data_IF_021863105204
#
_entry.id   IF_021863105204
#
_cell.length_a   1.000
_cell.length_b   1.000
_cell.length_c   1.000
_cell.angle_alpha   90.00
_cell.angle_beta   90.00
_cell.angle_gamma   90.00
#
_symmetry.space_group_name_H-M   'P 1'
#
loop_
_entity.id
_entity.type
_entity.pdbx_description
1 polymer ?
#
# COMPACT_ATOMS: atom_id res chain seq x y z
N UNK A 1 20.45 -0.67 -63.05
CA UNK A 1 21.33 -0.28 -62.53
C UNK A 1 20.12 0.22 -61.60
N UNK A 2 19.42 0.08 -60.22
CA UNK A 2 18.52 0.00 -58.85
C UNK A 2 19.42 1.16 -57.94
N UNK A 3 18.89 2.30 -57.33
CA UNK A 3 18.83 3.05 -56.49
C UNK A 3 18.65 2.68 -54.78
N UNK A 4 19.06 2.20 -53.84
CA UNK A 4 18.87 1.69 -52.54
C UNK A 4 18.54 3.03 -52.15
N UNK A 5 17.38 2.69 -50.97
CA UNK A 5 17.39 3.94 -50.03
C UNK A 5 18.59 3.85 -48.89
N UNK A 6 18.50 5.21 -48.39
CA UNK A 6 19.65 5.46 -47.48
C UNK A 6 18.88 5.19 -46.06
N UNK A 7 19.24 4.46 -45.03
CA UNK A 7 18.96 4.40 -43.40
C UNK A 7 18.87 5.54 -42.92
N UNK A 8 18.07 6.28 -42.36
CA UNK A 8 17.97 7.34 -41.09
C UNK A 8 18.15 6.40 -40.08
N UNK A 9 19.26 7.23 -39.57
CA UNK A 9 19.59 7.34 -38.02
C UNK A 9 18.77 7.70 -36.72
N UNK A 10 18.95 7.64 -35.99
CA UNK A 10 17.70 7.48 -34.36
C UNK A 10 18.10 9.69 -34.31
N UNK A 11 17.00 9.64 -33.65
CA UNK A 11 16.78 10.99 -33.98
C UNK A 11 17.86 12.06 -32.38
N UNK A 12 18.48 12.88 -32.37
CA UNK A 12 19.63 13.56 -31.36
C UNK A 12 18.62 14.58 -31.27
N UNK A 13 18.59 14.59 -29.31
CA UNK A 13 17.93 15.80 -28.73
C UNK A 13 18.66 17.17 -28.75
N UNK A 14 18.57 18.54 -28.93
CA UNK A 14 19.48 19.68 -28.84
C UNK A 14 19.67 19.80 -27.39
N UNK A 15 20.49 19.95 -27.01
CA UNK A 15 21.01 20.43 -25.53
C UNK A 15 21.15 21.86 -25.83
N UNK A 16 20.27 23.03 -25.27
CA UNK A 16 20.13 24.04 -25.23
C UNK A 16 20.32 24.58 -23.65
N UNK A 17 20.81 24.87 -23.18
CA UNK A 17 20.81 25.13 -21.44
C UNK A 17 19.93 26.75 -21.27
N UNK A 18 18.72 26.73 -20.89
CA UNK A 18 18.37 27.70 -20.31
C UNK A 18 18.04 27.86 -19.03
N UNK A 19 18.59 28.64 -18.33
CA UNK A 19 18.52 29.21 -17.01
C UNK A 19 17.12 29.66 -16.52
N UNK A 20 15.64 28.60 -16.07
CA UNK A 20 14.60 28.96 -16.07
C UNK A 20 14.46 29.50 -14.11
N UNK A 21 14.89 30.54 -14.16
CA UNK A 21 14.45 30.95 -12.26
C UNK A 21 13.42 30.91 -11.76
N UNK A 22 13.83 29.71 -10.78
CA UNK A 22 12.71 29.03 -9.86
C UNK A 22 12.57 29.87 -8.63
N UNK A 23 12.72 31.14 -8.83
CA UNK A 23 12.18 32.36 -7.74
C UNK A 23 11.12 33.10 -7.84
N UNK A 24 9.69 32.93 -7.87
CA UNK A 24 8.75 33.83 -8.40
C UNK A 24 7.30 33.06 -7.82
N UNK A 25 7.48 31.91 -7.56
CA UNK A 25 6.25 31.17 -7.18
C UNK A 25 5.84 31.31 -5.78
N UNK A 26 6.79 31.31 -4.22
CA UNK A 26 6.17 31.44 -3.44
C UNK A 26 6.90 32.28 -2.35
N UNK A 27 6.43 33.79 -2.93
CA UNK A 27 6.32 35.15 -2.52
C UNK A 27 4.82 35.22 -1.83
N UNK A 28 4.50 35.02 -1.14
CA UNK A 28 2.71 35.06 -1.01
C UNK A 28 2.08 34.48 -0.10
N UNK A 29 2.22 32.85 0.16
CA UNK A 29 1.74 32.53 1.46
C UNK A 29 2.28 33.03 3.07
N UNK A 30 0.94 33.34 3.69
CA UNK A 30 1.09 33.70 4.90
C UNK A 30 1.46 32.33 5.55
N UNK A 31 2.91 32.40 6.50
CA UNK A 31 3.22 31.32 7.55
C UNK A 31 2.18 31.02 8.39
N UNK A 32 1.88 29.90 8.75
CA UNK A 32 1.23 29.22 9.15
C UNK A 32 1.80 29.10 10.46
N UNK A 33 1.57 30.14 11.68
CA UNK A 33 2.07 30.44 12.75
C UNK A 33 2.09 28.84 13.93
N UNK A 34 3.13 28.90 14.24
CA UNK A 34 3.36 27.93 15.47
C UNK A 34 2.08 27.87 16.66
N UNK A 35 1.50 26.55 16.88
CA UNK A 35 0.61 26.69 17.96
C UNK A 35 1.01 26.77 19.58
N UNK A 36 0.47 28.18 20.30
CA UNK A 36 0.97 28.55 21.13
C UNK A 36 1.02 27.71 22.25
N UNK A 37 2.13 27.88 23.14
CA UNK A 37 2.52 26.33 24.40
C UNK A 37 1.63 27.28 25.54
N UNK A 38 0.43 27.42 25.80
CA UNK A 38 -0.14 27.46 26.85
C UNK A 38 -0.88 26.34 27.80
N UNK A 39 -0.79 26.16 28.80
CA UNK A 39 -1.41 25.67 29.86
C UNK A 39 -2.40 24.64 29.46
N UNK A 40 -1.84 23.36 29.76
CA UNK A 40 -3.42 22.33 29.80
C UNK A 40 -4.07 22.28 30.67
N UNK A 41 -5.35 22.57 30.73
CA UNK A 41 -6.79 22.63 31.84
C UNK A 41 -6.52 21.53 31.79
N UNK A 42 -6.74 21.27 33.58
CA UNK A 42 -7.31 19.67 33.71
C UNK A 42 -8.81 19.12 33.76
N UNK A 43 -9.01 18.06 32.83
CA UNK A 43 -10.53 17.94 32.82
C UNK A 43 -10.55 16.92 33.86
N UNK A 44 -11.68 17.11 34.34
CA UNK A 44 -12.09 16.52 35.86
C UNK A 44 -13.32 15.28 34.81
N UNK A 45 -12.88 13.67 35.15
CA UNK A 45 -13.67 12.65 35.06
C UNK A 45 -14.40 12.20 36.17
N UNK A 46 -15.71 12.26 36.01
CA UNK A 46 -16.39 11.66 37.31
C UNK A 46 -16.55 10.28 36.60
N UNK A 47 -16.48 9.13 38.01
CA UNK A 47 -16.19 7.71 37.79
C UNK A 47 -17.43 7.08 38.01
N UNK A 48 -18.11 6.42 37.07
CA UNK A 48 -19.04 5.17 36.95
C UNK A 48 -18.55 4.15 38.09
N UNK A 49 -18.22 3.76 38.61
CA UNK A 49 -18.72 2.35 39.26
C UNK A 49 -19.92 1.71 39.49
N UNK A 50 -20.08 0.55 39.45
CA UNK A 50 -21.59 -0.72 39.22
C UNK A 50 -22.00 -0.65 40.38
N UNK A 51 -23.51 -1.08 40.30
CA UNK A 51 -24.19 -1.67 41.07
C UNK A 51 -25.41 -2.74 40.67
N UNK A 52 -24.86 -3.86 41.03
CA UNK A 52 -25.78 -5.13 40.09
C UNK A 52 -27.15 -5.44 41.11
N UNK A 53 -28.47 -5.35 40.42
CA UNK A 53 -29.83 -5.76 40.95
C UNK A 53 -29.57 -6.33 42.36
N UNK A 54 -30.90 -7.33 42.72
CA UNK A 54 -31.98 -7.08 41.71
C UNK A 54 -33.53 -7.39 42.13
N UNK A 55 -34.73 -8.01 41.62
CA UNK A 55 -35.87 -8.21 41.53
C UNK A 55 -36.86 -7.49 40.98
N UNK A 56 -37.85 -7.89 40.14
CA UNK A 56 -38.42 -8.77 39.79
C UNK A 56 -39.67 -8.45 39.70
N UNK A 57 -40.87 -9.24 38.39
CA UNK A 57 -41.83 -9.41 38.34
C UNK A 57 -42.17 -10.26 36.80
N UNK A 58 -42.83 -11.00 36.49
CA UNK A 58 -43.09 -11.78 35.36
C UNK A 58 -44.46 -11.27 35.34
N UNK A 59 -43.97 -11.21 33.27
CA UNK A 59 -45.72 -11.21 32.43
C UNK A 59 -45.72 -11.67 31.13
N UNK A 60 -45.94 -12.57 31.07
CA UNK A 60 -45.63 -13.32 29.75
C UNK A 60 -46.87 -12.76 29.18
N UNK A 61 -46.86 -12.29 27.89
CA UNK A 61 -47.46 -12.10 26.60
C UNK A 61 -46.81 -12.95 25.31
N UNK A 62 -47.49 -13.75 25.44
CA UNK A 62 -47.24 -14.62 24.21
C UNK A 62 -48.13 -14.00 22.90
N UNK A 63 -47.03 -13.63 21.44
CA UNK A 63 -47.74 -13.14 20.45
C UNK A 63 -46.40 -14.38 19.44
N UNK A 64 -47.26 -15.12 18.46
CA UNK A 64 -46.61 -15.91 17.58
C UNK A 64 -45.98 -14.95 16.61
N UNK A 65 -44.48 -14.87 16.35
CA UNK A 65 -44.13 -13.82 15.31
C UNK A 65 -43.54 -15.04 14.38
N UNK A 66 -44.23 -15.76 13.34
CA UNK A 66 -43.41 -16.77 12.14
C UNK A 66 -42.49 -15.71 11.31
N UNK A 67 -41.24 -16.22 11.16
CA UNK A 67 -40.62 -15.39 10.02
C UNK A 67 -39.99 -15.40 11.09
N UNK A 68 -38.45 -16.39 10.91
CA UNK A 68 -37.00 -16.04 11.05
C UNK A 68 -36.20 -16.35 9.82
N UNK A 69 -36.54 -14.75 9.22
CA UNK A 69 -35.74 -14.75 7.96
C UNK A 69 -34.52 -14.85 8.69
N UNK A 70 -33.45 -15.94 7.98
CA UNK A 70 -32.50 -16.22 8.09
C UNK A 70 -31.71 -15.54 7.28
N UNK A 71 -31.31 -14.32 7.70
CA UNK A 71 -30.10 -13.26 7.14
C UNK A 71 -29.05 -14.50 7.74
N UNK A 72 -28.44 -15.54 6.96
CA UNK A 72 -26.94 -16.12 7.06
C UNK A 72 -26.22 -14.98 7.10
N UNK A 73 -25.85 -14.22 8.15
CA UNK A 73 -24.61 -13.50 8.65
C UNK A 73 -24.02 -14.31 8.07
N UNK A 74 -23.07 -14.01 6.85
CA UNK A 74 -21.66 -14.37 5.80
C UNK A 74 -20.51 -13.98 7.38
N UNK A 75 -20.11 -14.82 8.18
CA UNK A 75 -19.14 -14.54 9.24
C UNK A 75 -18.27 -15.00 8.21
N UNK A 76 -17.67 -13.47 7.81
CA UNK A 76 -16.76 -13.24 7.38
C UNK A 76 -15.16 -13.56 8.36
N UNK A 77 -14.11 -14.74 7.87
CA UNK A 77 -13.76 -15.22 8.16
C UNK A 77 -12.60 -13.59 8.94
N UNK A 78 -12.67 -12.70 9.78
CA UNK A 78 -11.57 -11.87 10.14
C UNK A 78 -9.91 -12.04 10.00
N UNK A 79 -9.70 -11.04 8.79
CA UNK A 79 -8.40 -11.14 8.09
C UNK A 79 -7.45 -10.16 8.57
N UNK A 80 -6.64 -10.51 8.49
CA UNK A 80 -4.98 -9.07 9.08
C UNK A 80 -4.51 -8.49 7.94
N UNK A 81 -4.82 -7.37 7.78
CA UNK A 81 -4.23 -6.00 6.18
C UNK A 81 -2.97 -5.89 6.97
N UNK A 82 -1.85 -5.54 6.23
CA UNK A 82 -0.74 -5.22 6.40
C UNK A 82 -0.29 -4.32 5.37
N UNK A 83 -0.71 -2.64 5.47
CA UNK A 83 -0.44 -1.57 4.66
C UNK A 83 0.47 -1.08 4.51
N UNK A 84 1.45 -1.08 2.92
CA UNK A 84 2.75 -0.61 2.87
C UNK A 84 2.66 0.56 2.20
N UNK A 85 3.24 1.66 2.73
CA UNK A 85 2.87 3.00 2.00
C UNK A 85 3.96 2.73 0.66
N UNK A 86 3.99 3.83 -0.24
CA UNK A 86 4.37 4.14 -1.37
C UNK A 86 5.78 5.39 -0.88
N UNK A 87 6.79 5.46 -1.81
CA UNK A 87 8.13 6.68 -1.63
C UNK A 87 7.53 8.08 -1.21
N UNK A 88 8.45 8.58 -0.22
CA UNK A 88 7.76 9.92 0.11
C UNK A 88 6.72 9.97 1.27
N UNK A 89 6.22 8.82 1.49
CA UNK A 89 4.96 8.77 2.21
C UNK A 89 4.76 8.70 3.77
N UNK A 90 3.77 7.68 4.28
CA UNK A 90 3.61 7.30 5.58
C UNK A 90 2.73 7.16 5.89
N UNK A 91 2.07 5.85 7.13
CA UNK A 91 1.34 5.41 7.40
C UNK A 91 -0.01 5.84 7.54
N UNK A 92 0.39 7.19 7.40
CA UNK A 92 -0.82 8.30 7.21
C UNK A 92 -1.62 8.39 6.23
N UNK A 93 -0.91 7.68 4.98
CA UNK A 93 -2.12 7.92 3.89
C UNK A 93 -3.07 6.99 3.58
N UNK A 94 -3.22 5.81 4.70
CA UNK A 94 -4.05 4.74 4.87
C UNK A 94 -5.27 4.92 5.79
N UNK A 95 -5.39 6.52 6.18
CA UNK A 95 -6.35 6.43 7.31
C UNK A 95 -7.57 6.12 7.17
N UNK A 96 -8.29 6.30 5.55
CA UNK A 96 -9.64 6.51 5.34
C UNK A 96 -9.71 4.78 5.21
N UNK A 97 -9.11 4.17 4.09
CA UNK A 97 -9.06 2.40 4.25
C UNK A 97 -9.05 1.95 5.63
N UNK A 98 -7.71 2.16 6.44
CA UNK A 98 -8.07 1.64 7.84
C UNK A 98 -9.30 2.14 8.58
N UNK A 99 -10.05 3.16 8.57
CA UNK A 99 -11.04 2.65 9.10
C UNK A 99 -12.41 2.57 8.35
N UNK A 100 -12.29 1.81 7.16
CA UNK A 100 -13.34 0.98 6.29
C UNK A 100 -13.13 -0.30 6.74
N UNK A 101 -11.81 -0.82 6.35
CA UNK A 101 -11.64 -2.36 6.53
C UNK A 101 -11.09 -3.10 8.08
N UNK A 102 -11.30 -1.70 9.45
CA UNK A 102 -11.72 -2.19 10.49
C UNK A 102 -13.33 -2.14 11.01
N UNK A 103 -14.20 -1.35 9.88
CA UNK A 103 -15.67 -1.41 10.06
C UNK A 103 -16.42 -2.56 9.39
N UNK A 104 -15.24 -2.86 8.54
CA UNK A 104 -15.81 -4.50 8.04
C UNK A 104 -15.11 -5.77 8.85
N UNK A 105 -14.90 -5.11 10.31
CA UNK A 105 -14.61 -6.42 11.21
C UNK A 105 -13.20 -6.78 10.49
N UNK A 106 -12.41 -6.13 10.18
CA UNK A 106 -10.90 -6.68 9.97
C UNK A 106 -9.66 -6.49 10.93
N UNK A 107 -8.79 -7.02 11.29
CA UNK A 107 -7.59 -6.39 11.68
C UNK A 107 -6.47 -5.62 10.61
N UNK A 108 -6.01 -4.50 10.71
CA UNK A 108 -5.30 -3.45 10.40
C UNK A 108 -4.05 -3.34 10.90
N UNK A 109 -2.99 -3.53 10.17
CA UNK A 109 -1.30 -2.70 10.56
C UNK A 109 -0.91 -1.99 9.47
N UNK A 110 -0.56 -0.70 10.07
CA UNK A 110 -0.29 0.46 8.81
C UNK A 110 1.08 0.55 9.71
N UNK A 111 1.96 0.94 8.90
CA UNK A 111 3.50 1.31 9.66
C UNK A 111 4.16 2.06 8.86
N UNK A 112 4.95 2.91 9.32
CA UNK A 112 6.26 3.74 8.69
C UNK A 112 7.19 3.19 8.31
N UNK A 113 7.30 2.58 6.94
CA UNK A 113 9.00 2.33 6.67
C UNK A 113 10.08 3.21 6.94
N UNK A 114 11.25 2.53 7.19
CA UNK A 114 12.38 3.64 7.49
C UNK A 114 12.45 4.80 6.79
N UNK A 115 12.48 6.18 7.66
CA UNK A 115 12.77 7.37 7.28
C UNK A 115 11.26 7.81 6.88
N UNK A 116 10.65 7.16 6.92
CA UNK A 116 9.04 7.82 6.27
C UNK A 116 8.06 7.98 7.05
N UNK A 117 7.23 8.94 7.24
CA UNK A 117 6.45 9.36 7.99
C UNK A 117 6.78 10.16 9.43
N UNK A 118 6.02 9.67 10.24
CA UNK A 118 7.35 10.05 11.75
C UNK A 118 8.78 9.04 12.20
N UNK A 119 8.82 8.13 11.44
CA UNK A 119 10.30 7.50 12.00
C UNK A 119 11.04 8.33 12.42
N UNK A 120 12.45 7.79 13.05
CA UNK A 120 13.38 8.70 13.36
C UNK A 120 14.40 8.56 12.55
N UNK A 121 14.26 7.56 11.94
CA UNK A 121 15.95 7.74 10.94
C UNK A 121 15.66 8.72 9.81
N UNK A 122 16.62 9.38 9.24
CA UNK A 122 16.84 9.51 8.09
C UNK A 122 17.07 8.89 6.61
N UNK A 123 16.76 9.53 5.69
CA UNK A 123 16.79 8.83 4.70
C UNK A 123 18.37 8.82 3.93
N UNK A 124 19.13 9.38 4.68
CA UNK A 124 20.84 9.44 4.15
C UNK A 124 21.44 8.57 4.97
N UNK A 125 21.02 7.95 6.22
CA UNK A 125 21.19 7.54 7.36
C UNK A 125 21.18 5.69 7.01
N UNK A 126 20.27 5.24 5.94
CA UNK A 126 19.81 4.16 4.92
C UNK A 126 21.22 3.45 4.46
N UNK A 127 21.63 2.62 4.55
CA UNK A 127 22.84 1.91 3.53
C UNK A 127 22.12 1.41 2.45
N UNK A 128 20.72 0.48 2.80
CA UNK A 128 20.17 -0.54 2.00
C UNK A 128 18.70 -0.49 2.00
N UNK A 129 18.14 -1.25 1.02
CA UNK A 129 16.55 -0.84 0.35
C UNK A 129 16.35 -1.58 1.57
N UNK A 130 17.17 -3.18 2.26
CA UNK A 130 16.45 -4.32 3.33
C UNK A 130 16.49 -2.77 4.75
N UNK A 131 17.39 -1.65 4.70
CA UNK A 131 17.26 -0.82 6.05
C UNK A 131 15.94 -0.19 5.38
N UNK A 132 15.39 0.28 4.68
CA UNK A 132 14.84 1.00 4.28
C UNK A 132 13.19 0.26 4.73
N UNK A 133 12.99 -1.16 4.13
CA UNK A 133 12.43 -2.18 4.45
C UNK A 133 12.16 -2.21 5.45
N UNK A 134 13.53 -1.86 6.32
CA UNK A 134 13.13 -2.56 8.01
C UNK A 134 12.20 -3.17 8.97
N UNK A 135 11.45 -2.34 9.30
CA UNK A 135 10.03 -2.25 9.87
C UNK A 135 9.17 -3.26 9.36
N UNK A 136 9.21 -3.32 7.84
CA UNK A 136 8.03 -4.32 7.30
C UNK A 136 8.32 -5.33 7.82
N UNK A 137 9.66 -5.58 7.72
CA UNK A 137 10.41 -7.14 7.84
C UNK A 137 10.14 -7.48 9.15
N UNK A 138 10.38 -6.61 10.11
CA UNK A 138 10.36 -7.17 11.76
C UNK A 138 8.91 -7.37 12.04
N UNK A 139 7.94 -6.46 11.40
CA UNK A 139 6.22 -6.97 11.52
C UNK A 139 6.35 -8.28 11.24
N UNK A 140 6.83 -8.72 9.72
CA UNK A 140 6.03 -9.89 9.39
C UNK A 140 6.96 -10.66 9.85
N UNK A 141 8.35 -11.11 10.58
CA UNK A 141 8.94 -12.13 11.54
C UNK A 141 8.23 -12.08 12.97
N UNK A 142 7.64 -11.27 13.16
CA UNK A 142 6.58 -10.96 14.63
C UNK A 142 5.19 -11.81 14.12
N UNK A 143 4.56 -12.12 13.00
CA UNK A 143 3.38 -12.37 12.63
C UNK A 143 3.30 -13.95 13.53
N UNK A 144 2.76 -14.55 13.95
CA UNK A 144 2.62 -16.25 14.35
C UNK A 144 2.61 -17.15 13.32
N UNK A 145 3.28 -18.24 13.66
CA UNK A 145 3.48 -19.21 11.75
C UNK A 145 2.40 -19.86 11.46
N UNK A 146 1.45 -19.56 12.32
CA UNK A 146 0.15 -20.29 11.66
C UNK A 146 -1.24 -18.95 11.09
N UNK A 147 -0.52 -17.90 10.91
CA UNK A 147 -1.46 -16.64 10.45
C UNK A 147 -1.02 -16.18 9.29
N UNK A 148 -1.78 -15.82 8.55
CA UNK A 148 -1.32 -15.44 7.31
C UNK A 148 -1.84 -14.26 7.05
N UNK A 149 -1.45 -13.06 6.23
CA UNK A 149 -1.86 -11.43 6.02
C UNK A 149 -2.36 -11.54 4.38
N UNK A 150 -2.56 -10.59 4.51
CA UNK A 150 -3.17 -9.77 3.14
C UNK A 150 -2.18 -8.76 3.07
N UNK A 151 -1.40 -8.67 2.23
CA UNK A 151 -0.44 -7.61 2.83
C UNK A 151 -0.61 -6.36 1.41
N UNK A 152 -0.67 -5.40 1.72
CA UNK A 152 -1.30 -4.41 0.30
C UNK A 152 -0.19 -3.30 0.43
N UNK A 153 0.44 -3.26 -1.21
CA UNK A 153 1.40 -2.13 -1.15
C UNK A 153 0.84 -0.99 -2.05
N UNK A 154 1.41 -0.13 -2.14
CA UNK A 154 1.11 1.01 -2.67
C UNK A 154 2.47 2.00 -3.65
N UNK A 155 2.27 1.71 -5.05
CA UNK A 155 3.61 2.19 -5.21
C UNK A 155 5.05 1.90 -5.02
N UNK A 156 5.78 2.42 -4.89
CA UNK A 156 7.53 1.83 -4.60
C UNK A 156 7.13 0.73 -3.04
N UNK A 157 6.15 1.42 -2.53
CA UNK A 157 5.76 0.21 -1.43
C UNK A 157 5.54 -1.62 -2.13
N UNK A 158 5.52 -1.55 -3.14
CA UNK A 158 5.55 -2.67 -4.14
C UNK A 158 6.87 -3.63 -3.93
N UNK A 159 7.75 -2.97 -4.20
CA UNK A 159 8.95 -3.32 -3.90
C UNK A 159 9.36 -4.35 -2.31
N UNK A 160 9.03 -3.24 -1.57
CA UNK A 160 9.17 -3.73 0.11
C UNK A 160 8.27 -5.21 0.06
N UNK A 161 6.77 -5.24 -0.73
CA UNK A 161 6.04 -6.21 -0.76
C UNK A 161 7.30 -7.37 -1.03
N UNK A 162 7.61 -7.16 -2.41
CA UNK A 162 8.29 -8.40 -2.63
C UNK A 162 9.31 -8.65 -2.21
N UNK A 163 10.58 -7.92 -1.41
CA UNK A 163 11.07 -8.60 -0.27
C UNK A 163 10.67 -8.97 0.52
N UNK A 164 9.16 -8.97 1.12
CA UNK A 164 8.86 -9.87 2.28
C UNK A 164 8.10 -10.80 1.78
N UNK A 165 7.85 -11.00 0.81
CA UNK A 165 7.48 -12.13 -0.31
C UNK A 165 8.43 -13.19 -0.31
N UNK A 166 9.64 -12.66 -0.60
CA UNK A 166 10.76 -13.92 -1.04
C UNK A 166 11.27 -14.12 0.79
N UNK A 167 11.16 -13.46 1.78
CA UNK A 167 11.57 -13.74 2.91
C UNK A 167 10.36 -14.61 3.87
N UNK A 168 8.78 -14.33 3.66
CA UNK A 168 7.88 -15.07 4.53
C UNK A 168 7.01 -15.53 3.68
N UNK A 169 6.70 -15.74 2.72
CA UNK A 169 5.42 -16.79 1.99
C UNK A 169 5.03 -17.30 2.27
N UNK A 170 5.21 -18.37 3.12
CA UNK A 170 4.04 -18.39 3.63
C UNK A 170 3.65 -18.02 5.08
N UNK A 171 3.72 -16.80 5.62
CA UNK A 171 2.77 -16.04 6.38
C UNK A 171 1.68 -15.13 5.20
N UNK A 172 2.17 -14.86 4.08
CA UNK A 172 1.20 -14.45 3.23
C UNK A 172 0.43 -14.89 2.44
N UNK A 173 -0.92 -14.31 2.53
CA UNK A 173 -2.34 -14.94 2.09
C UNK A 173 -2.30 -14.79 0.40
N UNK A 174 -2.48 -13.44 -0.02
CA UNK A 174 -2.00 -12.97 -1.03
C UNK A 174 -1.07 -11.17 -0.89
N UNK A 175 -0.35 -11.29 -1.73
CA UNK A 175 -0.02 -9.85 -1.97
C UNK A 175 -1.25 -9.08 -3.00
N UNK A 176 -1.20 -8.00 -2.47
CA UNK A 176 -2.29 -6.98 -3.17
C UNK A 176 -1.19 -5.55 -3.56
N UNK A 177 -0.98 -5.29 -5.03
CA UNK A 177 -0.09 -4.07 -5.56
C UNK A 177 -1.15 -3.12 -6.31
N UNK A 178 -1.17 -2.04 -5.37
CA UNK A 178 -2.16 -0.79 -5.69
C UNK A 178 -1.63 0.23 -6.54
N UNK A 179 -1.52 0.51 -7.90
CA UNK A 179 -0.72 0.97 -8.35
C UNK A 179 0.73 1.12 -8.25
N UNK A 180 0.78 -0.18 -7.65
CA UNK A 180 2.68 -0.37 -7.47
C UNK A 180 3.50 -1.12 -8.65
N UNK A 181 4.58 -0.66 -8.14
CA UNK A 181 5.63 -1.66 -8.48
C UNK A 181 5.55 -2.77 -8.27
N UNK A 182 5.73 -3.56 -9.33
CA UNK A 182 5.58 -5.14 -8.90
C UNK A 182 7.04 -5.91 -9.95
N UNK A 183 7.75 -6.19 -9.09
CA UNK A 183 9.09 -6.87 -9.89
C UNK A 183 8.51 -8.52 -10.18
N UNK A 184 9.21 -8.74 -11.36
CA UNK A 184 8.95 -10.48 -11.50
C UNK A 184 10.42 -10.91 -10.70
N UNK A 185 10.61 -12.40 -10.75
CA UNK A 185 11.68 -13.23 -10.53
C UNK A 185 12.61 -12.88 -12.09
N UNK A 186 12.41 -12.53 -12.84
CA UNK A 186 12.97 -12.08 -14.07
C UNK A 186 13.92 -10.79 -13.66
N UNK A 187 15.46 -10.82 -13.10
CA UNK A 187 16.61 -9.57 -13.18
C UNK A 187 16.30 -8.63 -13.68
N UNK A 188 15.42 -8.65 -14.57
CA UNK A 188 15.05 -7.48 -16.16
C UNK A 188 14.48 -6.25 -15.45
N UNK A 189 13.81 -6.93 -14.41
CA UNK A 189 12.65 -5.48 -13.92
C UNK A 189 12.92 -4.55 -12.95
N UNK A 190 13.82 -4.89 -12.15
CA UNK A 190 14.51 -3.84 -10.87
C UNK A 190 15.20 -3.23 -11.54
N UNK A 191 16.14 -3.11 -12.68
CA UNK A 191 17.27 -2.60 -13.45
C UNK A 191 16.11 -1.64 -14.08
N UNK A 192 15.41 -2.03 -15.22
CA UNK A 192 14.36 -1.31 -15.93
C UNK A 192 13.58 -0.14 -14.90
N UNK A 193 13.35 -0.48 -14.25
CA UNK A 193 12.18 0.10 -12.86
C UNK A 193 12.89 1.36 -12.50
N UNK A 194 14.29 0.64 -11.94
CA UNK A 194 15.67 1.72 -12.09
C UNK A 194 15.81 2.88 -12.75
N UNK A 195 15.91 2.61 -13.79
CA UNK A 195 16.32 3.83 -14.96
C UNK A 195 15.69 4.40 -15.39
N UNK A 196 14.30 4.54 -14.89
CA UNK A 196 13.12 5.39 -15.40
C UNK A 196 12.69 6.47 -14.16
N UNK A 197 13.67 6.28 -13.00
CA UNK A 197 13.08 6.91 -11.50
C UNK A 197 14.22 8.16 -11.34
N UNK A 198 13.25 9.41 -11.19
CA UNK A 198 14.19 10.89 -11.21
C UNK A 198 15.07 10.82 -9.69
N UNK A 199 15.86 11.75 -9.39
CA UNK A 199 16.43 12.17 -8.33
C UNK A 199 15.83 11.71 -7.31
N UNK A 200 15.97 10.80 -6.70
CA UNK A 200 15.31 10.29 -4.91
C UNK A 200 16.37 8.99 -4.86
N UNK A 201 16.49 8.70 -3.35
CA UNK A 201 17.05 8.10 -2.87
C UNK A 201 16.00 6.64 -2.90
N UNK A 202 16.23 5.65 -4.16
CA UNK A 202 15.92 4.68 -4.22
C UNK A 202 16.12 3.39 -4.63
N UNK A 203 17.39 3.53 -3.60
CA UNK A 203 18.22 2.45 -3.74
C UNK A 203 18.60 1.61 -4.89
N UNK A 204 18.48 2.04 -6.09
CA UNK A 204 18.31 1.54 -6.99
C UNK A 204 19.56 0.45 -7.47
N UNK A 205 20.95 0.86 -7.18
CA UNK A 205 22.06 0.06 -7.27
C UNK A 205 22.20 -1.12 -6.34
N UNK A 206 21.44 -0.67 -4.96
CA UNK A 206 21.23 -1.59 -4.12
C UNK A 206 20.50 -2.81 -4.09
N UNK A 207 19.31 -2.43 -5.13
CA UNK A 207 18.35 -3.19 -5.55
C UNK A 207 18.84 -4.49 -6.16
N UNK A 208 19.62 -3.82 -7.28
CA UNK A 208 19.67 -4.69 -8.71
C UNK A 208 21.07 -5.42 -8.81
N UNK A 209 21.35 -5.26 -7.30
CA UNK A 209 23.00 -6.18 -7.28
C UNK A 209 22.43 -7.15 -5.99
N UNK A 210 21.45 -7.06 -5.14
CA UNK A 210 21.27 -7.43 -3.96
C UNK A 210 19.77 -8.18 -3.45
N UNK A 211 18.98 -7.47 -4.57
CA UNK A 211 17.12 -7.95 -4.75
C UNK A 211 17.21 -9.56 -5.39
N UNK A 212 17.19 -10.69 -4.59
CA UNK A 212 16.87 -11.74 -5.33
C UNK A 212 15.69 -12.18 -5.52
N UNK A 213 15.07 -12.47 -6.59
CA UNK A 213 13.27 -13.23 -6.33
C UNK A 213 13.55 -14.20 -6.85
N UNK A 214 12.84 -15.49 -5.99
CA UNK A 214 13.18 -16.73 -6.81
C UNK A 214 11.38 -17.53 -6.43
N UNK A 215 11.02 -18.54 -7.75
CA UNK A 215 10.14 -19.15 -8.06
C UNK A 215 9.61 -20.01 -6.51
N UNK A 216 10.18 -20.06 -6.01
CA UNK A 216 10.19 -21.06 -4.69
C UNK A 216 8.93 -20.07 -3.82
N UNK A 217 10.08 -18.84 -3.59
CA UNK A 217 9.34 -18.05 -2.37
C UNK A 217 8.64 -16.83 -3.18
N UNK A 218 8.91 -15.91 -3.51
CA UNK A 218 8.29 -14.87 -4.15
C UNK A 218 7.21 -15.16 -5.27
N UNK A 219 7.27 -15.94 -5.97
CA UNK A 219 6.67 -16.34 -7.46
C UNK A 219 5.52 -17.50 -6.62
N UNK A 220 5.97 -18.21 -5.08
CA UNK A 220 4.92 -18.95 -4.62
C UNK A 220 3.68 -18.21 -4.21
N UNK A 221 3.78 -17.09 -3.61
CA UNK A 221 2.98 -15.87 -3.10
C UNK A 221 1.86 -15.46 -4.12
N UNK A 222 0.51 -15.79 -4.42
CA UNK A 222 -0.62 -15.26 -5.01
C UNK A 222 -0.69 -13.39 -4.67
N UNK A 223 -0.50 -13.04 -5.89
CA UNK A 223 -0.49 -11.90 -6.48
C UNK A 223 -1.84 -11.10 -7.11
N UNK A 224 -2.02 -10.50 -6.62
CA UNK A 224 -3.45 -9.24 -7.54
C UNK A 224 -2.95 -8.31 -7.43
N UNK A 225 -2.84 -7.48 -8.79
CA UNK A 225 -2.84 -5.91 -9.23
C UNK A 225 -4.17 -5.04 -9.36
N UNK A 226 -4.23 -4.05 -8.71
CA UNK A 226 -5.49 -2.64 -8.51
C UNK A 226 -4.59 -1.43 -9.57
N UNK A 227 -5.21 -1.61 -11.05
CA UNK A 227 -4.85 -0.59 -11.93
C UNK A 227 -5.69 0.72 -11.49
N UNK A 228 -5.38 1.66 -11.37
CA UNK A 228 -5.96 2.97 -11.25
C UNK A 228 -5.69 3.76 -12.50
N UNK A 229 -6.82 4.00 -13.72
CA UNK A 229 -6.97 4.17 -14.83
C UNK A 229 -6.76 5.71 -15.15
N UNK A 230 -6.76 6.87 -14.06
CA UNK A 230 -6.48 8.19 -14.23
C UNK A 230 -4.85 8.32 -13.02
N UNK A 231 -4.15 7.48 -12.67
CA UNK A 231 -3.09 7.83 -12.30
C UNK A 231 -2.19 8.40 -13.47
N UNK A 232 -1.15 9.74 -12.58
CA UNK A 232 -0.54 10.30 -13.64
C UNK A 232 0.93 9.94 -13.27
N UNK A 233 1.14 9.34 -12.20
CA UNK A 233 2.41 8.89 -11.93
C UNK A 233 3.41 7.90 -12.30
N UNK A 234 2.35 7.33 -11.92
CA UNK A 234 2.19 5.25 -13.20
C UNK A 234 0.90 5.35 -14.15
N UNK A 235 1.35 5.77 -15.31
CA UNK A 235 0.34 5.71 -15.93
C UNK A 235 -0.56 4.70 -16.42
N UNK A 236 -1.57 4.06 -16.81
CA UNK A 236 -1.87 2.81 -17.35
C UNK A 236 -1.32 1.80 -17.94
N UNK A 237 -0.38 2.56 -19.22
CA UNK A 237 0.80 1.67 -20.04
C UNK A 237 1.21 1.21 -19.13
N UNK A 238 1.90 1.64 -18.02
CA UNK A 238 3.47 1.35 -17.49
C UNK A 238 2.75 0.16 -16.14
N UNK A 239 1.26 0.54 -15.46
CA UNK A 239 0.51 -0.46 -14.65
C UNK A 239 0.45 -1.92 -15.68
N UNK A 240 -0.11 -1.91 -16.36
CA UNK A 240 -0.41 -2.77 -17.81
C UNK A 240 1.25 -3.79 -18.36
N UNK A 241 2.30 -2.36 -18.65
CA UNK A 241 3.68 -3.32 -18.69
C UNK A 241 3.89 -4.04 -18.01
N UNK A 242 4.22 -3.65 -16.13
CA UNK A 242 4.29 -4.56 -15.24
C UNK A 242 3.16 -5.52 -14.75
N UNK A 243 2.24 -5.68 -15.32
CA UNK A 243 1.30 -6.81 -15.20
C UNK A 243 1.65 -8.23 -16.18
N UNK A 244 2.01 -7.82 -17.49
CA UNK A 244 2.74 -8.43 -18.12
C UNK A 244 3.71 -9.12 -18.05
N UNK A 245 4.32 -8.59 -17.11
CA UNK A 245 6.06 -9.07 -17.06
C UNK A 245 5.91 -9.73 -15.32
N UNK A 246 4.92 -10.08 -14.78
CA UNK A 246 4.16 -10.79 -14.08
C UNK A 246 3.21 -11.64 -13.77
N UNK A 247 3.50 -13.01 -14.90
CA UNK A 247 1.79 -13.75 -15.03
C UNK A 247 1.51 -14.52 -13.92
N UNK A 248 0.19 -15.07 -14.08
CA UNK A 248 -0.79 -15.50 -12.85
C UNK A 248 -0.78 -14.54 -11.82
N UNK A 249 -0.94 -13.10 -11.89
CA UNK A 249 -1.75 -11.71 -11.33
C UNK A 249 -2.77 -11.40 -11.46
N UNK A 250 -3.88 -12.08 -10.67
CA UNK A 250 -5.01 -11.46 -10.20
C UNK A 250 -4.99 -9.82 -10.84
N UNK A 251 -5.70 -9.48 -11.47
CA UNK A 251 -6.26 -7.79 -11.92
C UNK A 251 -7.54 -7.40 -11.85
N UNK A 252 -7.19 -6.12 -11.26
CA UNK A 252 -8.90 -5.29 -11.26
C UNK A 252 -8.95 -4.03 -11.13
N UNK A 253 -9.46 -3.07 -11.41
CA UNK A 253 -9.49 -1.95 -11.71
C UNK A 253 -10.59 -0.90 -10.92
N UNK A 254 -9.94 0.31 -10.95
CA UNK A 254 -10.90 1.38 -10.66
C UNK A 254 -10.49 2.32 -11.46
N UNK A 255 -12.13 2.33 -12.08
CA UNK A 255 -12.10 3.75 -12.84
C UNK A 255 -12.06 5.13 -12.19
N UNK A 256 -11.95 6.45 -12.21
CA UNK A 256 -11.43 7.37 -11.48
C UNK A 256 -10.38 7.44 -10.84
N UNK A 257 -10.05 6.14 -10.69
CA UNK A 257 -8.86 6.52 -9.24
C UNK A 257 -7.35 7.00 -9.87
N UNK A 258 -7.29 8.28 -9.20
CA UNK A 258 -5.62 8.83 -9.11
C UNK A 258 -4.69 8.25 -8.38
N UNK A 259 -3.42 8.17 -8.37
CA UNK A 259 -2.30 7.33 -7.87
C UNK A 259 -2.80 7.22 -6.36
N UNK A 260 -3.22 8.13 -5.67
CA UNK A 260 -3.19 8.06 -4.41
C UNK A 260 -4.66 7.10 -4.22
N UNK A 261 -4.92 6.06 -4.83
CA UNK A 261 -6.15 5.67 -5.23
C UNK A 261 -6.94 4.91 -3.30
N UNK A 262 -6.13 5.01 -2.36
CA UNK A 262 -6.71 5.27 -1.37
C UNK A 262 -7.37 6.23 -0.41
N UNK A 263 -6.85 7.84 -0.87
CA UNK A 263 -7.97 9.10 -0.91
C UNK A 263 -8.90 9.07 -1.91
N UNK A 264 -8.67 8.95 -3.09
CA UNK A 264 -9.64 9.17 -4.34
C UNK A 264 -10.33 8.10 -3.99
N UNK A 265 -10.28 7.39 -4.19
CA UNK A 265 -11.23 5.58 -4.20
C UNK A 265 -11.15 5.05 -3.21
N UNK A 266 -11.38 5.23 -1.81
CA UNK A 266 -11.36 4.46 -0.46
C UNK A 266 -12.06 3.40 -0.39
N UNK A 267 -13.25 3.39 -1.29
CA UNK A 267 -14.20 2.60 -0.82
C UNK A 267 -14.10 1.74 -1.92
N UNK A 268 -13.82 1.89 -2.76
CA UNK A 268 -13.91 1.43 -4.29
C UNK A 268 -12.52 0.41 -3.59
N UNK A 269 -11.79 0.90 -3.52
CA UNK A 269 -10.07 0.29 -3.10
C UNK A 269 -10.74 -0.96 -1.99
N UNK A 270 -11.40 -0.33 -0.85
CA UNK A 270 -11.81 -1.37 0.31
C UNK A 270 -12.54 -2.90 0.16
N UNK A 271 -13.82 -2.41 -1.40
CA UNK A 271 -14.49 -3.51 -1.44
C UNK A 271 -13.77 -4.61 -2.20
N UNK A 272 -13.01 -4.19 -3.53
CA UNK A 272 -11.67 -5.25 -3.93
C UNK A 272 -10.87 -5.36 -3.13
N UNK A 273 -10.21 -5.04 -2.02
CA UNK A 273 -9.68 -5.53 -1.11
C UNK A 273 -10.37 -6.68 -0.16
N UNK A 274 -11.89 -6.69 0.13
CA UNK A 274 -12.40 -7.45 0.73
C UNK A 274 -12.68 -8.62 0.11
N UNK A 275 -13.33 -8.34 -1.47
CA UNK A 275 -13.45 -9.38 -2.34
C UNK A 275 -12.11 -9.92 -2.50
N UNK A 276 -11.07 -10.16 -2.77
CA UNK A 276 -9.44 -10.36 -2.96
C UNK A 276 -9.41 -11.22 -1.65
N UNK A 277 -9.61 -10.77 -0.49
CA UNK A 277 -9.34 -11.42 0.58
C UNK A 277 -10.51 -12.74 1.21
N UNK A 278 -11.12 -12.24 0.66
CA UNK A 278 -12.36 -13.56 0.91
C UNK A 278 -12.07 -14.52 -0.12
N UNK A 279 -11.61 -14.70 -1.58
CA UNK A 279 -11.33 -15.76 -2.32
C UNK A 279 -10.21 -16.72 -2.23
N UNK A 280 -9.28 -16.11 -0.62
CA UNK A 280 -8.04 -16.79 -0.47
C UNK A 280 -8.68 -17.28 0.89
N UNK A 281 -8.80 -18.68 1.42
CA UNK A 281 -9.24 -19.48 2.33
C UNK A 281 -7.65 -19.37 3.21
#
# INVERSE_FOLDING_TARGET
>A
MSPHPRTTGPPTWPTRHGEAGLTQAWRGQRSYGRPNTGKVGKVDIPQLQARASPQGSQTACSKSVRGRDRYMEEVTTQKHFVLVHGFGHGAWCWYKLVVLLRLAGHRVTTLDLAASGVHPQRLDELESFADYSRPLTELMAAIPPHERVVLVGHSYGGVSLALAMEKFAEKILVAVFATALMPSPSNSDIELATVLLRPGRFFSYDLSNNMVLTEANYGSVRRAFIVCKQDKAMVEDYQRWLIERSPGAEVKEIDGADHMVMLSKPRELCNLLLEIADEYK
#
